data_IF_017591709883
#
_entry.id   IF_017591709883
#
_cell.length_a   1.000
_cell.length_b   1.000
_cell.length_c   1.000
_cell.angle_alpha   90.00
_cell.angle_beta   90.00
_cell.angle_gamma   90.00
#
_symmetry.space_group_name_H-M   'P 1'
#
loop_
_entity.id
_entity.type
_entity.pdbx_description
1 polymer ?
#
# COMPACT_ATOMS: atom_id res chain seq x y z
N UNK A 1 -11.41 -18.26 -6.72
CA UNK A 1 -10.19 -18.77 -7.53
C UNK A 1 -9.11 -18.33 -7.01
N UNK A 2 -8.26 -19.67 -6.31
CA UNK A 2 -7.30 -19.55 -5.47
C UNK A 2 -6.05 -18.95 -6.57
N UNK A 3 -5.43 -17.42 -6.06
CA UNK A 3 -4.26 -16.89 -7.04
C UNK A 3 -3.13 -17.16 -5.81
N UNK A 4 -2.47 -18.31 -6.03
CA UNK A 4 -1.36 -18.42 -5.21
C UNK A 4 -0.06 -17.77 -5.96
N UNK A 5 0.38 -16.55 -5.58
CA UNK A 5 1.45 -15.95 -6.08
C UNK A 5 2.37 -16.83 -5.10
N UNK A 6 3.45 -17.64 -5.75
CA UNK A 6 4.67 -18.22 -5.20
C UNK A 6 5.36 -18.10 -5.71
N UNK A 7 6.37 -17.09 -4.63
CA UNK A 7 8.05 -17.06 -4.59
C UNK A 7 8.62 -17.51 -3.89
N UNK A 8 9.68 -18.07 -4.23
CA UNK A 8 10.38 -19.13 -3.87
C UNK A 8 11.69 -18.29 -3.68
N UNK A 9 12.91 -18.36 -2.64
CA UNK A 9 13.36 -17.70 -2.22
C UNK A 9 15.31 -17.77 -2.93
N UNK A 10 15.15 -18.49 -4.25
CA UNK A 10 16.13 -18.51 -4.81
C UNK A 10 16.79 -17.38 -5.47
N UNK A 11 16.61 -16.35 -4.91
CA UNK A 11 17.61 -14.75 -5.41
C UNK A 11 18.97 -14.84 -6.48
N UNK A 12 19.59 -16.17 -6.91
CA UNK A 12 20.00 -16.28 -7.24
C UNK A 12 20.07 -17.33 -9.12
N UNK A 13 19.02 -17.14 -9.68
CA UNK A 13 18.41 -17.84 -10.73
C UNK A 13 17.75 -17.02 -11.52
N UNK A 14 17.60 -16.10 -12.10
CA UNK A 14 16.65 -14.98 -13.05
C UNK A 14 17.23 -14.74 -14.09
N UNK A 15 17.45 -15.66 -14.71
CA UNK A 15 18.62 -15.35 -16.38
C UNK A 15 17.58 -15.51 -17.01
N UNK A 16 17.21 -13.74 -17.16
CA UNK A 16 16.00 -13.32 -17.91
C UNK A 16 16.93 -12.71 -19.12
N UNK A 17 16.71 -13.27 -20.36
CA UNK A 17 17.66 -12.57 -21.61
C UNK A 17 16.83 -11.83 -22.02
N UNK A 18 17.13 -10.74 -22.56
CA UNK A 18 17.16 -8.91 -22.93
C UNK A 18 15.97 -9.50 -24.66
N UNK A 19 14.74 -9.17 -24.96
CA UNK A 19 14.36 -8.67 -26.21
C UNK A 19 13.83 -7.16 -26.16
N UNK A 20 14.43 -6.33 -26.40
CA UNK A 20 13.99 -5.44 -27.86
C UNK A 20 12.94 -4.42 -27.39
N UNK A 21 11.94 -4.12 -26.22
CA UNK A 21 11.56 -2.67 -26.15
C UNK A 21 11.81 -2.18 -24.52
N UNK A 22 11.80 -1.19 -24.33
CA UNK A 22 12.03 -0.48 -23.16
C UNK A 22 10.85 -0.09 -22.59
N UNK A 23 10.27 -0.57 -21.22
CA UNK A 23 9.19 -0.72 -20.67
C UNK A 23 9.30 0.77 -20.35
N UNK A 24 8.25 1.52 -21.03
CA UNK A 24 7.57 3.05 -20.60
C UNK A 24 7.66 2.88 -18.71
N UNK A 25 8.02 3.95 -18.09
CA UNK A 25 8.51 4.12 -17.17
C UNK A 25 6.84 4.33 -16.54
N UNK A 26 7.24 4.02 -15.11
CA UNK A 26 5.72 2.75 -14.46
C UNK A 26 5.26 3.96 -13.39
N UNK A 27 4.75 4.89 -13.53
CA UNK A 27 4.58 5.29 -11.90
C UNK A 27 3.40 5.06 -10.87
N UNK A 28 3.48 4.87 -10.03
CA UNK A 28 2.44 4.86 -8.79
C UNK A 28 2.49 5.60 -8.15
N UNK A 29 1.28 6.28 -7.48
CA UNK A 29 1.21 6.98 -6.86
C UNK A 29 0.04 5.78 -5.52
N UNK A 30 1.23 6.22 -4.61
CA UNK A 30 0.65 5.36 -3.32
C UNK A 30 0.31 6.11 -2.46
N UNK A 31 -1.31 5.74 -2.40
CA UNK A 31 -2.03 6.77 -0.79
C UNK A 31 -2.10 6.13 0.43
N UNK A 32 -2.21 6.85 0.83
CA UNK A 32 -2.19 6.44 2.57
C UNK A 32 -3.41 7.20 3.65
N UNK A 33 -4.41 6.61 3.24
CA UNK A 33 -5.80 6.83 4.12
C UNK A 33 -5.82 6.41 5.21
N UNK A 34 -6.00 7.09 6.65
CA UNK A 34 -6.30 6.49 8.02
C UNK A 34 -4.94 6.07 7.86
N UNK A 35 -3.92 6.71 8.84
CA UNK A 35 -2.34 6.45 9.39
C UNK A 35 -2.67 5.27 10.54
N UNK A 36 -2.86 4.47 10.43
CA UNK A 36 -2.97 3.18 11.45
C UNK A 36 -1.50 2.98 12.16
N UNK A 37 -1.05 3.89 12.85
CA UNK A 37 0.41 4.01 13.35
C UNK A 37 1.61 3.49 12.93
N UNK A 38 1.88 1.92 13.34
CA UNK A 38 3.21 1.68 11.95
C UNK A 38 2.80 1.08 10.47
N UNK A 39 1.93 0.72 10.45
CA UNK A 39 2.00 -0.47 8.86
C UNK A 39 2.47 0.04 8.04
N UNK A 40 3.16 1.11 7.62
CA UNK A 40 3.66 2.36 6.32
C UNK A 40 4.50 2.19 6.52
N UNK A 41 5.31 2.91 7.54
CA UNK A 41 6.29 2.59 7.72
C UNK A 41 7.56 1.30 7.37
N UNK A 42 7.18 0.20 8.13
CA UNK A 42 7.60 -1.15 7.60
C UNK A 42 7.15 -1.55 6.17
N UNK A 43 7.17 -1.12 5.25
CA UNK A 43 6.71 -1.32 3.84
C UNK A 43 7.81 -0.59 2.74
N UNK A 44 7.93 0.43 3.79
CA UNK A 44 8.93 1.76 2.97
C UNK A 44 10.08 1.36 3.35
N UNK A 45 10.79 0.89 4.97
CA UNK A 45 11.93 0.44 5.64
C UNK A 45 12.43 -1.19 4.65
N UNK A 46 11.34 -1.80 4.05
CA UNK A 46 11.57 -3.09 3.49
C UNK A 46 12.17 -2.76 2.26
N UNK A 47 11.27 -1.39 1.41
CA UNK A 47 11.57 -0.80 0.40
C UNK A 47 12.82 -0.58 0.09
N UNK A 48 13.02 0.17 0.61
CA UNK A 48 14.24 1.16 1.05
C UNK A 48 15.33 0.21 1.11
N UNK A 49 15.43 -0.38 2.05
CA UNK A 49 16.45 -1.75 1.87
C UNK A 49 16.47 -2.39 1.00
N UNK A 50 15.79 -3.00 0.53
CA UNK A 50 15.81 -3.29 -1.04
C UNK A 50 16.71 -2.89 -1.77
N UNK A 51 15.96 -1.27 -1.95
CA UNK A 51 16.76 -0.49 -2.98
C UNK A 51 18.18 0.49 -2.26
N UNK A 52 18.94 -0.16 -1.38
CA UNK A 52 19.85 0.00 -0.64
C UNK A 52 19.65 1.69 -0.55
N UNK A 53 18.47 2.27 0.04
CA UNK A 53 18.19 3.78 0.20
C UNK A 53 18.54 3.71 1.92
N UNK A 54 19.33 4.86 1.88
CA UNK A 54 19.70 5.36 3.66
C UNK A 54 18.42 6.00 4.06
N UNK A 55 18.36 6.25 5.15
CA UNK A 55 17.00 7.41 5.42
C UNK A 55 17.00 8.15 5.90
N UNK A 56 18.32 9.08 4.51
CA UNK A 56 18.26 10.55 3.83
C UNK A 56 17.80 10.48 2.51
N UNK A 57 17.36 9.02 2.05
CA UNK A 57 17.34 9.17 0.64
C UNK A 57 18.55 8.93 -0.45
N UNK A 58 19.23 8.92 -0.36
CA UNK A 58 20.86 8.16 -0.83
C UNK A 58 20.80 7.26 -0.98
N UNK A 59 21.24 6.52 -2.36
CA UNK A 59 21.45 5.15 -2.90
C UNK A 59 22.78 4.78 -2.50
N UNK A 60 22.95 3.99 -1.44
CA UNK A 60 24.51 3.10 -1.80
C UNK A 60 24.04 1.70 -1.92
N UNK A 61 23.36 1.56 -2.56
CA UNK A 61 23.18 -0.30 -3.08
C UNK A 61 23.91 -1.03 -3.72
N UNK A 62 24.70 -1.87 -4.37
CA UNK A 62 25.84 -2.52 -5.14
C UNK A 62 25.37 -3.23 -6.41
N UNK A 63 24.03 -3.02 -6.71
CA UNK A 63 23.17 -4.03 -8.10
C UNK A 63 22.57 -2.24 -9.08
N UNK A 64 23.03 -2.79 -10.26
CA UNK A 64 22.13 -2.04 -11.40
C UNK A 64 20.81 -2.00 -11.36
N UNK A 65 20.31 -3.80 -11.42
CA UNK A 65 18.89 -4.17 -11.02
C UNK A 65 18.34 -2.98 -10.15
N UNK A 66 18.86 -2.51 -8.88
CA UNK A 66 17.89 -1.67 -8.23
C UNK A 66 17.49 -0.53 -8.79
N UNK A 67 18.09 -0.04 -9.48
CA UNK A 67 18.30 1.63 -10.10
C UNK A 67 17.04 1.18 -11.09
N UNK A 68 16.99 0.72 -12.00
CA UNK A 68 16.36 -0.07 -13.16
C UNK A 68 14.79 0.79 -12.92
N UNK A 69 14.13 0.05 -12.05
CA UNK A 69 12.93 0.83 -11.75
C UNK A 69 12.85 1.34 -10.58
N UNK A 70 13.57 1.77 -9.74
CA UNK A 70 13.40 3.04 -8.72
C UNK A 70 12.08 3.85 -8.82
N UNK A 71 11.92 4.03 -10.76
CA UNK A 71 11.01 5.77 -10.25
C UNK A 71 9.65 5.65 -10.21
N UNK A 72 9.33 3.74 -10.32
CA UNK A 72 8.03 3.44 -10.20
C UNK A 72 7.25 3.89 -8.88
N UNK A 73 8.19 3.68 -7.85
CA UNK A 73 8.11 4.47 -6.56
C UNK A 73 8.45 5.74 -6.15
N UNK A 74 9.94 5.66 -6.17
CA UNK A 74 10.74 7.16 -5.87
C UNK A 74 10.46 8.22 -7.24
N UNK A 75 10.52 9.37 -6.69
CA UNK A 75 11.16 10.48 -7.23
C UNK A 75 12.35 10.55 -7.27
N UNK A 76 13.42 11.01 -8.43
CA UNK A 76 14.58 11.71 -8.45
C UNK A 76 14.40 12.61 -8.10
N UNK A 77 15.23 13.34 -6.91
CA UNK A 77 15.49 14.53 -6.51
C UNK A 77 16.72 14.76 -7.04
N UNK A 78 17.02 16.59 -7.34
CA UNK A 78 18.16 17.15 -8.27
C UNK A 78 19.36 17.00 -7.17
N UNK A 79 19.92 15.93 -6.21
CA UNK A 79 21.05 15.86 -5.45
C UNK A 79 21.20 14.32 -5.53
N UNK A 80 20.27 13.67 -6.14
CA UNK A 80 20.92 12.25 -6.36
C UNK A 80 19.88 11.39 -4.88
N UNK A 81 18.96 11.88 -4.36
CA UNK A 81 18.09 11.81 -3.36
C UNK A 81 16.65 11.12 -3.77
N UNK A 82 16.43 9.36 -3.19
CA UNK A 82 15.39 9.55 -3.40
C UNK A 82 13.56 9.44 -3.06
N UNK A 83 12.78 9.64 -3.47
CA UNK A 83 11.76 10.40 -2.76
C UNK A 83 10.47 9.51 -2.71
N UNK A 84 9.85 9.28 -1.70
CA UNK A 84 8.85 7.98 -2.13
C UNK A 84 7.50 9.13 -2.76
N UNK A 85 7.06 8.51 -3.56
CA UNK A 85 5.77 8.58 -4.52
C UNK A 85 4.45 8.26 -3.39
N UNK A 86 4.69 8.77 -1.99
CA UNK A 86 3.59 8.76 -0.99
C UNK A 86 2.65 9.72 -0.71
N UNK A 87 1.66 9.48 -0.43
CA UNK A 87 0.65 10.74 -0.05
C UNK A 87 0.08 10.03 1.12
N UNK A 88 0.42 10.75 2.47
CA UNK A 88 0.09 10.58 3.67
C UNK A 88 -1.38 11.35 4.16
N UNK A 89 -2.35 10.78 4.67
CA UNK A 89 -3.58 11.10 4.91
C UNK A 89 -4.53 10.83 6.14
N UNK A 90 -4.46 11.69 7.26
CA UNK A 90 -5.13 11.28 8.54
C UNK A 90 -6.26 12.40 8.88
N UNK A 91 -7.13 12.27 9.66
CA UNK A 91 -8.22 13.34 10.42
C UNK A 91 -7.28 13.38 11.88
N UNK A 92 -7.05 12.72 12.03
CA UNK A 92 -5.81 13.14 13.37
C UNK A 92 -3.98 13.06 13.01
N UNK A 93 -3.89 14.62 13.89
CA UNK A 93 -2.74 15.14 13.10
C UNK A 93 -1.70 14.01 14.12
N UNK A 94 -1.36 13.56 15.22
CA UNK A 94 -0.79 13.45 16.26
C UNK A 94 -0.18 11.80 15.70
N UNK A 95 -0.78 10.63 14.36
CA UNK A 95 -0.27 9.59 14.05
C UNK A 95 0.98 10.30 13.54
N UNK A 96 0.36 11.35 12.85
CA UNK A 96 1.85 11.60 11.34
C UNK A 96 3.17 12.50 12.07
N UNK A 97 2.78 13.06 12.86
CA UNK A 97 4.31 13.21 13.96
C UNK A 97 4.92 11.97 13.89
N UNK A 98 3.69 11.38 14.56
CA UNK A 98 4.51 9.59 14.87
C UNK A 98 5.38 9.00 13.36
N UNK A 99 5.18 9.71 12.39
CA UNK A 99 5.39 8.60 11.31
C UNK A 99 6.91 9.79 11.18
N UNK A 100 6.92 10.94 10.94
CA UNK A 100 7.73 12.16 10.70
C UNK A 100 9.10 11.91 11.76
N UNK A 101 8.45 11.41 12.89
CA UNK A 101 9.69 11.29 13.71
C UNK A 101 10.28 9.24 13.97
N UNK A 102 9.97 9.09 13.06
CA UNK A 102 10.37 7.55 12.92
C UNK A 102 11.78 7.76 11.71
N UNK A 103 12.79 6.70 11.73
CA UNK A 103 13.78 6.14 10.97
C UNK A 103 13.49 7.13 9.45
N UNK A 104 12.68 6.44 8.88
CA UNK A 104 12.84 6.90 7.71
C UNK A 104 11.43 8.01 7.67
N UNK A 105 11.56 8.98 8.64
CA UNK A 105 10.55 10.40 8.64
C UNK A 105 11.31 11.47 7.81
N UNK A 106 12.52 11.57 7.37
CA UNK A 106 12.87 12.28 6.42
C UNK A 106 13.13 12.30 5.29
N UNK A 107 12.83 10.89 4.55
CA UNK A 107 12.64 10.56 2.99
C UNK A 107 11.14 11.07 2.19
N UNK A 108 10.20 11.00 3.28
CA UNK A 108 8.72 11.64 2.88
C UNK A 108 8.93 13.38 2.61
N UNK A 109 8.43 13.97 1.36
CA UNK A 109 8.03 15.08 1.47
C UNK A 109 6.89 15.98 2.51
N UNK A 110 7.31 16.76 3.28
CA UNK A 110 6.30 17.21 4.20
C UNK A 110 4.78 17.96 3.21
N UNK A 111 5.25 18.17 1.97
CA UNK A 111 4.16 18.57 1.26
C UNK A 111 3.11 17.78 1.16
N UNK A 112 3.20 16.37 1.49
CA UNK A 112 2.71 15.22 0.90
C UNK A 112 1.95 14.55 2.42
N UNK A 113 2.22 15.22 3.52
CA UNK A 113 1.16 15.03 4.59
C UNK A 113 0.28 15.88 4.52
N UNK A 114 -1.22 15.48 4.27
CA UNK A 114 -2.39 16.06 4.90
C UNK A 114 -2.87 15.81 6.30
N UNK A 115 -3.43 16.28 6.92
CA UNK A 115 -4.09 16.05 7.81
C UNK A 115 -5.80 17.13 8.04
N UNK A 116 -6.23 16.64 9.12
CA UNK A 116 -7.58 17.28 9.40
C UNK A 116 -7.19 17.75 10.87
N UNK A 117 -8.08 18.29 11.53
CA UNK A 117 -7.95 18.82 12.72
C UNK A 117 -9.21 17.68 13.79
N UNK A 118 -10.35 17.55 13.07
CA UNK A 118 -11.31 16.44 13.72
C UNK A 118 -11.24 15.13 13.27
N UNK A 119 -11.46 14.26 14.28
CA UNK A 119 -11.16 12.68 13.83
C UNK A 119 -12.98 12.22 13.60
N UNK A 120 -12.71 11.40 12.55
CA UNK A 120 -13.89 10.82 12.11
C UNK A 120 -14.58 9.88 13.48
N UNK A 121 -14.65 10.00 14.66
CA UNK A 121 -15.13 9.36 15.59
C UNK A 121 -15.62 7.74 15.77
N UNK A 122 -14.36 7.12 14.65
CA UNK A 122 -15.39 5.50 14.28
C UNK A 122 -16.78 5.55 13.16
N UNK A 123 -17.17 6.46 12.62
CA UNK A 123 -18.31 6.81 12.11
C UNK A 123 -18.32 6.91 11.07
N UNK A 124 -18.37 6.14 9.87
CA UNK A 124 -18.04 5.89 8.76
C UNK A 124 -19.31 7.55 8.21
N UNK A 125 -20.17 7.92 8.27
CA UNK A 125 -21.59 8.85 8.08
C UNK A 125 -20.79 10.15 8.04
N UNK A 126 -19.65 10.21 9.15
CA UNK A 126 -18.52 11.47 9.53
C UNK A 126 -17.68 11.60 8.97
N UNK A 127 -17.05 10.53 8.68
CA UNK A 127 -15.80 10.63 8.24
C UNK A 127 -16.37 11.03 6.31
N UNK A 128 -17.39 10.14 6.02
CA UNK A 128 -17.89 10.69 4.34
C UNK A 128 -18.48 11.90 4.01
N UNK A 129 -19.22 11.98 4.51
CA UNK A 129 -20.45 13.43 4.25
C UNK A 129 -19.71 14.71 5.13
N UNK A 130 -19.24 14.67 6.31
CA UNK A 130 -18.63 15.92 6.79
C UNK A 130 -16.99 16.10 7.10
N UNK A 131 -16.45 15.32 7.51
CA UNK A 131 -14.74 15.92 8.22
C UNK A 131 -13.87 15.28 6.86
N UNK A 132 -14.26 13.79 6.37
CA UNK A 132 -13.51 14.27 5.22
C UNK A 132 -14.37 14.59 3.60
N UNK A 133 -15.21 15.35 3.54
CA UNK A 133 -15.11 15.60 2.53
C UNK A 133 -14.78 17.25 2.50
N UNK A 134 -14.19 18.06 3.94
CA UNK A 134 -13.24 19.00 3.68
C UNK A 134 -12.09 18.87 3.52
N UNK A 135 -11.73 17.91 4.06
CA UNK A 135 -10.31 17.15 3.92
C UNK A 135 -10.07 16.10 2.10
N UNK A 136 -11.04 15.76 1.62
CA UNK A 136 -10.61 15.23 0.58
C UNK A 136 -10.11 16.30 -0.46
N UNK A 137 -10.73 17.36 -1.09
CA UNK A 137 -9.93 18.55 -2.00
C UNK A 137 -8.56 18.48 -1.68
N UNK A 138 -8.14 18.91 -0.39
CA UNK A 138 -6.94 19.16 -0.73
C UNK A 138 -5.92 17.97 -0.64
N UNK A 139 -6.16 16.46 -0.39
CA UNK A 139 -5.94 15.46 -0.91
C UNK A 139 -5.73 15.49 -2.20
N UNK A 140 -6.78 15.59 -2.97
CA UNK A 140 -6.61 15.68 -4.35
C UNK A 140 -5.68 16.42 -5.48
N UNK A 141 -5.82 17.35 -4.61
CA UNK A 141 -4.58 18.97 -5.35
C UNK A 141 -3.22 17.82 -4.95
N UNK A 142 -2.58 17.41 -3.73
CA UNK A 142 -2.01 16.75 -3.64
C UNK A 142 -1.58 15.44 -4.41
N UNK A 143 -2.54 14.82 -4.61
CA UNK A 143 -2.44 13.62 -6.17
C UNK A 143 -2.21 14.17 -7.64
N UNK A 144 -3.15 15.26 -7.24
CA UNK A 144 -2.93 15.82 -8.78
C UNK A 144 -1.59 16.10 -8.98
N UNK A 145 -0.61 17.07 -8.05
CA UNK A 145 0.87 16.99 -8.08
C UNK A 145 1.76 16.33 -8.09
N UNK A 146 1.40 15.03 -7.78
CA UNK A 146 2.21 13.59 -7.87
C UNK A 146 2.15 12.80 -9.07
N UNK A 147 0.54 12.74 -9.62
CA UNK A 147 0.20 12.91 -10.81
C UNK A 147 0.76 13.68 -12.29
N UNK A 148 1.42 14.83 -11.93
CA UNK A 148 1.67 15.90 -12.86
C UNK A 148 3.08 15.80 -13.02
N UNK A 149 3.93 15.18 -11.83
CA UNK A 149 5.05 14.49 -11.53
C UNK A 149 5.56 13.27 -12.27
N UNK A 150 4.41 12.28 -12.58
CA UNK A 150 4.65 11.19 -13.26
C UNK A 150 4.70 11.68 -14.95
N UNK A 151 5.72 10.67 -15.36
CA UNK A 151 5.82 10.78 -17.13
C UNK A 151 4.36 9.40 -17.51
N UNK A 152 4.40 8.83 -17.07
CA UNK A 152 3.34 7.63 -17.28
C UNK A 152 2.54 6.72 -16.03
N UNK A 153 1.74 7.35 -15.09
CA UNK A 153 0.57 7.26 -14.35
C UNK A 153 0.08 5.96 -14.22
N UNK A 154 0.56 4.43 -13.94
CA UNK A 154 0.11 3.51 -14.32
C UNK A 154 -1.34 3.59 -13.48
N UNK A 155 -1.18 3.58 -12.04
CA UNK A 155 -2.81 3.86 -11.45
C UNK A 155 -2.37 4.15 -9.72
N UNK A 156 -3.42 4.09 -9.22
CA UNK A 156 -3.06 3.88 -7.68
C UNK A 156 -2.79 3.42 -6.51
N UNK A 157 -2.55 3.33 -5.87
CA UNK A 157 -2.11 2.45 -4.54
C UNK A 157 -3.12 3.04 -3.51
N UNK A 158 -3.99 2.52 -3.25
CA UNK A 158 -4.24 2.87 -2.05
C UNK A 158 -4.39 1.93 -0.31
N UNK A 159 -4.02 2.26 0.59
CA UNK A 159 -3.65 1.00 1.27
C UNK A 159 -5.11 1.70 2.59
N UNK A 160 -5.47 0.97 3.01
CA UNK A 160 -6.85 1.62 4.25
C UNK A 160 -7.29 0.53 4.84
N UNK A 161 -8.11 0.81 6.11
CA UNK A 161 -8.59 0.13 7.21
C UNK A 161 -10.19 -0.30 6.61
N UNK A 162 -10.87 -1.15 6.56
CA UNK A 162 -12.25 -1.10 6.66
C UNK A 162 -13.14 -0.86 7.69
N UNK A 163 -12.33 -1.12 9.02
CA UNK A 163 -12.88 -0.66 10.39
C UNK A 163 -13.03 0.43 10.61
N UNK A 164 -11.69 1.16 10.76
CA UNK A 164 -11.07 2.69 10.71
C UNK A 164 -12.48 3.90 9.82
N UNK A 165 -12.69 4.36 11.07
CA UNK A 165 -13.44 5.52 10.63
C UNK A 165 -12.80 6.50 10.04
N UNK A 166 -11.54 6.98 9.88
CA UNK A 166 -10.67 7.80 8.83
C UNK A 166 -10.62 6.62 7.58
N UNK A 167 -10.09 5.50 7.63
CA UNK A 167 -9.56 4.74 6.45
C UNK A 167 -10.53 4.46 5.82
N UNK A 168 -11.96 3.19 6.30
CA UNK A 168 -12.93 2.90 5.59
C UNK A 168 -13.55 4.09 4.94
N UNK A 169 -13.61 5.18 5.31
CA UNK A 169 -14.78 6.48 5.04
C UNK A 169 -14.22 6.93 4.00
N UNK A 170 -13.28 8.02 4.07
CA UNK A 170 -12.31 8.95 3.77
C UNK A 170 -11.73 7.98 2.58
N UNK A 171 -11.21 7.12 2.88
CA UNK A 171 -10.81 6.19 1.65
C UNK A 171 -11.62 6.10 0.90
N UNK A 172 -12.68 5.46 0.82
CA UNK A 172 -14.06 5.32 -0.37
C UNK A 172 -14.51 6.32 -0.78
N UNK A 173 -14.30 7.65 -0.06
CA UNK A 173 -14.71 9.14 -0.63
C UNK A 173 -13.62 9.23 -1.92
N UNK A 174 -12.41 9.10 -1.06
CA UNK A 174 -11.57 9.42 -2.48
C UNK A 174 -11.35 8.34 -3.56
N UNK A 175 -11.24 7.26 -3.20
CA UNK A 175 -11.91 6.43 -4.38
C UNK A 175 -12.54 7.12 -5.56
N UNK A 176 -13.69 7.47 -5.24
CA UNK A 176 -14.75 7.60 -5.75
C UNK A 176 -14.49 8.77 -6.79
N UNK A 177 -13.71 9.96 -6.29
CA UNK A 177 -13.14 11.25 -6.77
C UNK A 177 -12.07 10.67 -7.71
N UNK A 178 -11.72 10.04 -7.63
CA UNK A 178 -10.13 9.56 -8.35
C UNK A 178 -10.74 8.88 -8.92
N UNK A 179 -11.54 8.01 -9.21
CA UNK A 179 -12.01 7.58 -10.36
C UNK A 179 -12.99 8.27 -11.73
N UNK A 180 -13.56 9.03 -10.86
CA UNK A 180 -14.45 10.22 -11.78
C UNK A 180 -13.15 11.21 -12.63
N UNK A 181 -11.98 11.71 -11.48
CA UNK A 181 -11.11 12.33 -12.24
C UNK A 181 -9.96 11.93 -13.20
N UNK A 182 -9.90 9.84 -13.28
CA UNK A 182 -8.84 9.45 -14.16
C UNK A 182 -9.19 7.77 -13.95
N UNK A 183 -10.53 8.02 -14.71
CA UNK A 183 -11.26 6.31 -15.54
C UNK A 183 -10.72 5.18 -15.94
N UNK A 184 -9.56 5.80 -16.84
CA UNK A 184 -8.76 4.90 -17.40
C UNK A 184 -7.30 4.55 -16.62
N UNK A 185 -7.57 4.65 -14.94
CA UNK A 185 -6.15 4.51 -14.19
C UNK A 185 -6.66 3.14 -13.30
N UNK A 186 -5.98 2.49 -13.44
CA UNK A 186 -5.87 1.06 -12.44
C UNK A 186 -6.20 1.64 -11.09
N UNK A 187 -7.24 1.05 -10.23
CA UNK A 187 -7.12 1.20 -9.18
C UNK A 187 -7.06 0.14 -8.25
N UNK A 188 -5.58 -0.02 -7.67
CA UNK A 188 -5.65 -0.83 -6.27
C UNK A 188 -5.46 -0.63 -5.05
N UNK A 189 -6.48 -1.79 -4.20
CA UNK A 189 -6.55 -1.27 -2.53
C UNK A 189 -5.62 -2.21 -1.94
N UNK A 190 -5.39 -2.10 -0.66
CA UNK A 190 -5.11 -2.53 0.56
C UNK A 190 -5.74 -2.82 1.87
N UNK A 191 -6.68 -3.44 1.92
CA UNK A 191 -8.03 -3.25 2.73
C UNK A 191 -7.74 -4.13 3.41
N UNK A 192 -7.69 -3.86 5.03
CA UNK A 192 -7.57 -4.93 6.16
C UNK A 192 -8.78 -4.90 6.59
N UNK A 193 -9.35 -6.40 6.46
CA UNK A 193 -10.57 -6.79 6.96
C UNK A 193 -10.38 -6.26 9.29
N UNK A 194 -11.03 -5.53 9.60
CA UNK A 194 -11.42 -5.97 10.89
C UNK A 194 -11.47 -7.13 11.39
N UNK A 195 -11.20 -7.90 12.87
CA UNK A 195 -11.16 -8.94 13.86
C UNK A 195 -11.48 -8.70 15.01
N UNK A 196 -12.49 -9.54 15.05
CA UNK A 196 -13.09 -9.28 16.72
C UNK A 196 -11.98 -9.95 17.98
N UNK A 197 -10.74 -10.73 17.62
CA UNK A 197 -9.64 -10.54 18.64
C UNK A 197 -8.69 -9.68 18.55
N UNK A 198 -8.53 -8.44 17.95
CA UNK A 198 -7.85 -7.37 17.53
C UNK A 198 -8.62 -5.95 17.94
N UNK A 199 -9.49 -5.74 17.85
CA UNK A 199 -10.44 -4.52 17.92
C UNK A 199 -11.79 -4.66 18.59
N UNK A 200 -12.03 -3.88 19.86
CA UNK A 200 -13.38 -4.26 20.35
C UNK A 200 -14.44 -3.40 20.33
N UNK A 201 -14.34 -2.42 18.86
CA UNK A 201 -15.02 -1.58 18.00
C UNK A 201 -16.43 -2.12 17.62
N UNK A 202 -17.01 -2.27 18.48
CA UNK A 202 -18.73 -2.56 17.73
C UNK A 202 -19.38 -2.28 16.46
N UNK A 203 -18.71 -1.12 16.14
CA UNK A 203 -19.62 -0.48 14.85
C UNK A 203 -18.65 -0.51 13.50
N UNK A 204 -17.40 -1.30 13.61
CA UNK A 204 -16.52 -1.85 12.61
C UNK A 204 -17.04 -3.03 11.48
N UNK A 205 -18.19 -4.23 11.77
CA UNK A 205 -19.43 -4.81 10.55
C UNK A 205 -19.76 -3.34 9.99
N UNK A 206 -20.44 -1.84 10.68
CA UNK A 206 -21.19 -1.32 10.09
C UNK A 206 -20.15 -0.64 9.02
N UNK A 207 -19.20 -0.50 9.17
CA UNK A 207 -17.87 0.57 8.33
C UNK A 207 -17.49 -0.03 7.56
N UNK A 208 -17.22 -1.62 7.67
CA UNK A 208 -17.23 -2.42 6.57
C UNK A 208 -17.86 -2.66 5.38
N UNK A 209 -19.22 -2.81 5.82
CA UNK A 209 -20.37 -3.28 5.11
C UNK A 209 -20.79 -2.02 4.09
N UNK A 210 -20.29 -0.69 4.59
CA UNK A 210 -20.34 0.37 3.65
C UNK A 210 -19.32 0.74 2.58
N UNK A 211 -18.37 0.17 3.17
CA UNK A 211 -16.88 0.33 2.71
C UNK A 211 -16.88 -0.23 1.04
N UNK A 212 -16.94 -1.62 1.74
CA UNK A 212 -17.03 -2.66 0.48
C UNK A 212 -18.36 -2.59 -0.33
N UNK A 213 -19.37 -2.07 -0.46
CA UNK A 213 -20.20 -1.74 -0.91
C UNK A 213 -19.50 -0.61 -2.12
N UNK A 214 -19.03 0.55 -1.56
CA UNK A 214 -18.58 1.60 -2.56
C UNK A 214 -17.40 1.11 -2.94
N UNK A 215 -16.22 -0.20 -2.77
CA UNK A 215 -15.13 -0.44 -3.16
C UNK A 215 -15.51 -1.53 -4.65
N UNK A 216 -17.06 -2.12 -4.33
CA UNK A 216 -17.14 -2.79 -5.55
C UNK A 216 -17.54 -2.44 -7.07
N UNK A 217 -17.79 -1.30 -7.18
CA UNK A 217 -17.90 -0.03 -7.96
C UNK A 217 -16.81 0.60 -8.72
N UNK A 218 -15.95 1.15 -7.62
CA UNK A 218 -14.63 1.86 -7.95
C UNK A 218 -12.95 1.51 -7.70
N UNK A 219 -13.03 0.24 -7.59
CA UNK A 219 -11.82 -0.13 -7.33
C UNK A 219 -11.66 -1.43 -9.07
N UNK A 220 -10.46 -2.04 -9.11
CA UNK A 220 -10.08 -2.75 -10.31
C UNK A 220 -9.30 -3.93 -9.59
N UNK A 221 -8.87 -3.60 -8.80
CA UNK A 221 -8.00 -4.72 -7.71
C UNK A 221 -8.63 -4.89 -6.48
N UNK A 222 -8.65 -5.06 -5.78
CA UNK A 222 -8.52 -5.20 -3.82
C UNK A 222 -8.33 -6.35 -3.23
N UNK A 223 -7.23 -6.62 -2.44
CA UNK A 223 -6.15 -7.42 -1.80
C UNK A 223 -6.88 -7.12 -0.15
N UNK A 224 -7.98 -7.70 -0.19
CA UNK A 224 -8.36 -8.35 1.19
C UNK A 224 -7.48 -8.95 2.13
N UNK A 225 -6.60 -8.19 3.26
CA UNK A 225 -6.13 -8.69 3.85
C UNK A 225 -6.49 -8.82 5.64
N UNK A 226 -6.41 -10.15 6.10
CA UNK A 226 -7.54 -10.77 6.80
C UNK A 226 -6.41 -10.45 8.48
N UNK A 227 -6.68 -9.57 9.70
CA UNK A 227 -5.99 -9.07 10.70
C UNK A 227 -6.50 -10.68 11.59
N UNK A 228 -7.43 -11.31 11.36
CA UNK A 228 -7.72 -12.60 11.92
C UNK A 228 -6.95 -14.07 11.32
N UNK A 229 -6.61 -13.90 10.49
CA UNK A 229 -5.58 -14.93 9.60
C UNK A 229 -4.08 -14.48 9.74
N UNK A 230 -3.85 -13.44 9.79
CA UNK A 230 -2.56 -13.09 10.39
C UNK A 230 -1.99 -13.30 11.97
N UNK A 231 -3.18 -13.06 12.79
CA UNK A 231 -3.15 -13.44 13.99
C UNK A 231 -2.74 -15.04 14.20
N UNK A 232 -3.68 -15.93 13.50
CA UNK A 232 -4.21 -17.05 13.62
C UNK A 232 -2.71 -17.83 13.21
N UNK A 233 -1.84 -17.21 12.23
CA UNK A 233 -0.59 -17.55 11.90
C UNK A 233 0.76 -17.44 12.31
N UNK A 234 0.62 -16.26 13.38
CA UNK A 234 1.57 -15.62 13.69
C UNK A 234 1.26 -16.46 15.74
N UNK A 235 0.35 -16.93 15.75
CA UNK A 235 0.07 -17.61 16.97
C UNK A 235 0.57 -19.28 16.55
N UNK A 236 0.17 -19.71 15.16
CA UNK A 236 0.71 -21.74 14.88
C UNK A 236 1.37 -21.79 14.18
N UNK A 237 1.77 -20.27 13.20
CA UNK A 237 2.93 -21.07 12.62
C UNK A 237 3.93 -20.79 12.81
N UNK A 238 4.39 -18.94 13.64
CA UNK A 238 5.50 -18.55 13.76
C UNK A 238 5.60 -18.97 15.58
N UNK A 239 4.60 -19.49 15.93
CA UNK A 239 4.82 -20.09 17.49
C UNK A 239 4.84 -18.71 18.68
N UNK A 240 4.80 -17.85 18.35
CA UNK A 240 4.44 -16.28 19.33
C UNK A 240 3.60 -16.85 20.19
N UNK A 241 3.83 -16.40 21.20
CA UNK A 241 2.78 -16.60 22.91
C UNK A 241 2.12 -15.61 22.63
N UNK A 242 2.60 -14.39 22.35
CA UNK A 242 2.02 -12.77 22.54
C UNK A 242 1.99 -11.60 21.39
N UNK A 243 2.00 -12.54 20.03
CA UNK A 243 1.88 -11.77 18.86
C UNK A 243 1.74 -10.16 19.07
N UNK A 244 2.38 -9.54 18.41
CA UNK A 244 2.42 -7.91 18.40
C UNK A 244 1.92 -7.26 17.57
N UNK A 245 1.33 -5.98 17.49
CA UNK A 245 1.02 -5.24 16.31
C UNK A 245 2.19 -5.30 15.28
N UNK A 246 3.41 -5.01 15.87
CA UNK A 246 4.55 -4.70 15.24
C UNK A 246 4.89 -6.33 14.49
N UNK A 247 4.65 -7.76 14.93
CA UNK A 247 5.01 -8.93 14.05
C UNK A 247 3.56 -8.86 12.51
N UNK A 248 2.51 -8.69 13.19
CA UNK A 248 0.95 -8.85 12.39
C UNK A 248 1.87 -7.88 11.20
N UNK A 249 2.31 -6.92 11.33
CA UNK A 249 2.50 -5.21 10.53
C UNK A 249 3.59 -5.78 9.29
N UNK A 250 4.74 -6.51 9.63
CA UNK A 250 6.03 -6.95 8.90
C UNK A 250 5.25 -8.17 8.03
N UNK A 251 4.18 -9.09 8.24
CA UNK A 251 3.84 -9.80 7.77
C UNK A 251 2.81 -9.31 6.26
N UNK A 252 2.48 -8.47 7.01
CA UNK A 252 1.71 -7.46 5.97
C UNK A 252 2.58 -6.29 4.86
N UNK A 253 3.70 -6.42 5.50
CA UNK A 253 4.52 -5.44 4.84
C UNK A 253 5.12 -6.39 3.75
N UNK A 254 5.32 -7.58 4.17
CA UNK A 254 6.43 -8.54 2.92
C UNK A 254 5.08 -9.02 2.31
N UNK A 255 4.21 -9.00 2.74
CA UNK A 255 3.04 -9.25 1.59
C UNK A 255 2.57 -8.24 0.55
N UNK A 256 2.55 -7.53 0.71
CA UNK A 256 2.45 -6.10 0.22
C UNK A 256 3.29 -6.15 -1.23
N UNK A 257 4.79 -5.87 -0.10
CA UNK A 257 5.97 -5.91 -0.85
C UNK A 257 6.30 -7.18 -1.87
N UNK A 258 5.88 -8.07 -1.96
CA UNK A 258 5.67 -9.63 -2.74
C UNK A 258 4.69 -9.69 -3.89
N UNK A 259 3.69 -8.88 -4.02
CA UNK A 259 2.83 -8.19 -4.74
C UNK A 259 3.02 -7.60 -5.62
N UNK A 260 3.68 -6.25 -5.19
CA UNK A 260 4.30 -5.33 -6.22
C UNK A 260 5.92 -5.92 -6.55
N UNK A 261 6.49 -7.21 -6.41
CA UNK A 261 7.70 -7.30 -6.72
C UNK A 261 7.55 -7.50 -8.17
N UNK A 262 7.00 -7.75 -9.18
CA UNK A 262 7.00 -8.09 -10.22
C UNK A 262 6.42 -6.56 -11.26
N UNK A 263 6.14 -5.60 -10.37
CA UNK A 263 5.92 -4.13 -10.80
C UNK A 263 7.47 -3.65 -11.06
N UNK A 264 8.00 -3.87 -9.74
CA UNK A 264 9.40 -3.57 -8.92
C UNK A 264 10.91 -3.70 -9.73
N UNK A 265 10.42 -4.80 -10.21
CA UNK A 265 11.92 -5.52 -10.97
C UNK A 265 11.72 -5.80 -12.53
N UNK A 266 12.76 -6.10 -12.93
CA UNK A 266 12.17 -5.96 -14.58
C UNK A 266 11.93 -7.86 -14.98
N UNK A 267 10.81 -8.47 -14.74
CA UNK A 267 9.89 -9.49 -14.65
C UNK A 267 9.18 -9.84 -16.28
N UNK A 268 9.16 -10.99 -16.79
CA UNK A 268 8.10 -11.05 -17.73
C UNK A 268 6.62 -11.31 -17.84
N UNK A 269 6.42 -11.57 -16.54
CA UNK A 269 4.92 -12.18 -16.06
C UNK A 269 4.43 -10.62 -15.24
N UNK A 270 3.54 -10.41 -15.24
CA UNK A 270 2.48 -9.13 -14.30
C UNK A 270 3.49 -8.22 -14.46
N UNK A 271 4.05 -7.58 -15.32
CA UNK A 271 5.24 -5.72 -15.07
C UNK A 271 4.22 -4.88 -15.25
N UNK A 272 3.11 -4.84 -14.95
CA UNK A 272 2.26 -3.72 -15.11
C UNK A 272 0.87 -4.48 -14.80
N UNK A 273 0.44 -3.39 -13.43
CA UNK A 273 -1.02 -3.12 -12.72
C UNK A 273 -2.00 -3.77 -13.69
N UNK A 274 -2.28 -2.83 -14.58
CA UNK A 274 -3.21 -3.35 -16.09
C UNK A 274 -3.37 -5.09 -16.43
N UNK A 275 -1.89 -5.42 -16.60
CA UNK A 275 -1.60 -6.59 -17.10
C UNK A 275 -2.05 -7.72 -15.99
N UNK A 276 -2.04 -7.00 -14.61
CA UNK A 276 -2.53 -8.35 -13.40
C UNK A 276 -3.81 -8.47 -13.37
N UNK A 277 -4.46 -6.98 -13.93
CA UNK A 277 -5.72 -6.83 -13.37
C UNK A 277 -6.76 -8.10 -14.78
N UNK A 278 -6.09 -8.00 -15.59
CA UNK A 278 -6.88 -8.82 -16.87
C UNK A 278 -5.98 -10.33 -16.43
N UNK A 279 -5.09 -10.58 -15.74
CA UNK A 279 -4.83 -12.30 -16.14
C UNK A 279 -5.84 -12.20 -14.63
N UNK A 280 -6.26 -11.57 -13.54
CA UNK A 280 -6.81 -12.00 -12.26
C UNK A 280 -8.37 -11.92 -12.04
N UNK A 281 -8.60 -10.61 -13.42
CA UNK A 281 -10.62 -10.50 -12.73
C UNK A 281 -11.05 -10.82 -13.88
N UNK A 282 -11.62 -12.34 -14.28
CA UNK A 282 -12.51 -12.42 -15.12
C UNK A 282 -13.96 -11.75 -15.26
N UNK A 283 -14.24 -11.45 -14.02
CA UNK A 283 -15.54 -10.35 -14.12
C UNK A 283 -15.69 -8.90 -13.18
N UNK A 284 -15.81 -8.38 -13.69
CA UNK A 284 -15.55 -6.73 -13.17
C UNK A 284 -15.96 -6.55 -11.71
N UNK A 285 -17.03 -7.56 -11.31
CA UNK A 285 -17.35 -7.46 -9.89
C UNK A 285 -16.55 -8.36 -8.51
N UNK A 286 -15.66 -9.62 -9.74
CA UNK A 286 -15.21 -10.45 -8.49
C UNK A 286 -13.06 -10.56 -8.75
N UNK A 287 -13.11 -9.17 -8.10
CA UNK A 287 -11.15 -8.09 -8.03
C UNK A 287 -10.95 -8.48 -6.78
N UNK A 288 -11.76 -9.06 -5.63
CA UNK A 288 -11.51 -8.89 -4.49
C UNK A 288 -10.63 -11.03 -4.53
N UNK A 289 -9.04 -10.24 -3.85
CA UNK A 289 -7.98 -11.24 -4.13
C UNK A 289 -7.39 -11.51 -2.61
N UNK A 290 -7.29 -13.02 -2.25
CA UNK A 290 -6.80 -13.26 -0.93
C UNK A 290 -5.04 -13.58 -1.25
N UNK A 291 -4.02 -12.25 -0.50
CA UNK A 291 -3.09 -12.71 -0.66
C UNK A 291 -2.66 -13.29 -0.04
N UNK A 292 -1.48 -14.38 -0.17
CA UNK A 292 -0.43 -15.51 0.99
C UNK A 292 0.85 -15.38 0.80
N UNK A 293 1.59 -15.36 1.42
CA UNK A 293 3.10 -15.25 1.58
C UNK A 293 3.36 -17.16 1.94
N UNK A 294 4.62 -17.79 1.58
CA UNK A 294 5.40 -18.52 1.88
C UNK A 294 6.46 -18.75 1.01
N UNK A 295 7.82 -18.96 1.69
CA UNK A 295 8.10 -19.31 3.29
C UNK A 295 7.29 -18.44 4.78
N UNK A 296 7.10 -18.38 5.54
CA UNK A 296 6.49 -18.17 6.70
C UNK A 296 7.71 -18.35 7.72
N UNK A 297 8.87 -17.91 7.77
CA UNK A 297 10.01 -17.80 8.48
C UNK A 297 10.14 -17.60 9.96
N UNK A 298 10.49 -17.18 10.68
CA UNK A 298 10.45 -16.87 12.20
C UNK A 298 11.65 -15.96 11.92
N UNK A 299 11.73 -14.95 13.31
CA UNK A 299 12.44 -14.13 13.14
C UNK A 299 14.12 -14.86 13.91
N UNK A 300 13.85 -15.79 14.05
CA UNK A 300 14.92 -16.85 15.00
C UNK A 300 14.77 -18.28 14.02
N UNK A 301 14.58 -18.05 13.03
CA UNK A 301 15.09 -19.66 12.23
C UNK A 301 15.81 -18.96 11.15
N UNK A 302 17.16 -19.06 11.02
CA UNK A 302 18.19 -19.31 10.45
C UNK A 302 18.17 -20.69 9.75
N UNK A 303 18.57 -20.28 8.31
CA UNK A 303 18.97 -21.27 7.09
C UNK A 303 20.49 -21.60 7.74
#
# INVERSE_FOLDING_TARGET
>A
MLAVLRIDDDYNNVIFQQDGVPARYADIVTEFVDATFPRRRIFWEVISDEYGLDQTGAYHGDSDLQLERINVYYNEASSGNYVPRAIMVDLVPGTLESVRSGPIGQIFRPDNFVYGVSGASKNWANGHYTEGAELVDSVLDVGRREAESCDCLQGFQLTHSLGGGTGSCMGTLLLSNIREEYPDRIMCTYSMRPSPKLSDTVVEPYNTTLSVHKLLGNTDQTYCIDNEALYDICSRTLKLTTPTFGDLIHLISLTIYGVNTSLRFPGQLNADLRKLAVNMVPFPHLHFFMPGFAPLTSRGSQQ
#
